data_IF_013126925508
#
_entry.id   IF_013126925508
#
_cell.length_a   1.000
_cell.length_b   1.000
_cell.length_c   1.000
_cell.angle_alpha   90.00
_cell.angle_beta   90.00
_cell.angle_gamma   90.00
#
_symmetry.space_group_name_H-M   'P 1'
#
loop_
_entity.id
_entity.type
_entity.pdbx_description
1 polymer ?
#
# COMPACT_ATOMS: atom_id res chain seq x y z
N UNK A 1 -24.09 11.15 -10.15
CA UNK A 1 -22.63 10.77 -9.61
C UNK A 1 -22.51 9.20 -9.33
N UNK A 2 -20.87 8.71 -9.67
CA UNK A 2 -20.69 7.42 -9.49
C UNK A 2 -20.55 7.23 -8.09
N UNK A 3 -21.02 5.55 -8.15
CA UNK A 3 -20.64 5.73 -6.00
C UNK A 3 -19.76 4.14 -6.51
N UNK A 4 -19.02 4.26 -5.56
CA UNK A 4 -17.82 2.74 -5.63
C UNK A 4 -18.19 2.00 -4.49
N UNK A 5 -19.01 0.56 -4.45
CA UNK A 5 -19.01 -0.13 -3.62
C UNK A 5 -18.01 -1.04 -3.14
N UNK A 6 -17.78 -0.40 -1.88
CA UNK A 6 -16.25 -1.46 -1.10
C UNK A 6 -16.64 -2.34 -0.36
N UNK A 7 -15.58 -3.51 -0.97
CA UNK A 7 -16.12 -4.68 -0.40
C UNK A 7 -15.88 -4.89 1.13
N UNK A 8 -16.61 -5.78 1.97
CA UNK A 8 -16.48 -6.21 3.36
C UNK A 8 -14.88 -6.65 2.92
N UNK A 9 -14.57 -6.55 4.81
CA UNK A 9 -13.36 -7.33 4.45
C UNK A 9 -13.52 -8.36 5.10
N UNK A 10 -12.93 -9.30 4.26
CA UNK A 10 -13.13 -11.35 3.99
C UNK A 10 -12.16 -11.88 5.27
N UNK A 11 -12.15 -13.04 5.06
CA UNK A 11 -11.05 -13.86 5.61
C UNK A 11 -9.78 -13.97 5.30
N UNK A 12 -9.89 -14.50 3.13
CA UNK A 12 -9.21 -14.07 2.24
C UNK A 12 -7.93 -12.69 2.62
N UNK A 13 -8.53 -11.78 2.36
CA UNK A 13 -7.85 -10.65 3.39
C UNK A 13 -6.72 -10.80 4.34
N UNK A 14 -7.45 -11.19 5.05
CA UNK A 14 -6.64 -11.83 6.33
C UNK A 14 -5.10 -12.68 6.05
N UNK A 15 -6.01 -13.73 5.81
CA UNK A 15 -4.96 -15.13 4.88
C UNK A 15 -3.53 -14.15 4.58
N UNK A 16 -3.75 -13.77 3.35
CA UNK A 16 -3.31 -12.25 2.60
C UNK A 16 -2.22 -11.54 3.22
N UNK A 17 -2.76 -10.95 3.97
CA UNK A 17 -1.69 -10.19 5.66
C UNK A 17 -1.02 -11.49 6.33
N UNK A 18 -1.34 -12.37 6.57
CA UNK A 18 -0.59 -13.63 7.52
C UNK A 18 0.15 -13.89 6.10
N UNK A 19 -0.12 -14.24 5.30
CA UNK A 19 0.79 -14.60 3.95
C UNK A 19 2.34 -13.98 3.86
N UNK A 20 1.91 -12.51 3.90
CA UNK A 20 2.72 -11.27 3.99
C UNK A 20 3.90 -11.45 4.74
N UNK A 21 2.75 -11.29 6.01
CA UNK A 21 4.05 -11.55 7.40
C UNK A 21 4.99 -12.79 7.66
N UNK A 22 4.34 -13.87 6.87
CA UNK A 22 5.35 -14.88 6.62
C UNK A 22 6.69 -14.44 5.50
N UNK A 23 6.07 -14.34 4.51
CA UNK A 23 7.34 -13.63 3.54
C UNK A 23 7.84 -12.33 4.17
N UNK A 24 7.89 -11.73 5.22
CA UNK A 24 8.27 -10.86 5.35
C UNK A 24 9.16 -11.04 6.53
N UNK A 25 9.12 -12.54 7.64
CA UNK A 25 9.71 -13.28 8.57
C UNK A 25 10.94 -14.27 7.97
N UNK A 26 10.39 -14.60 6.20
CA UNK A 26 11.55 -15.45 5.96
C UNK A 26 12.52 -14.67 5.35
N UNK A 27 12.35 -13.21 4.37
CA UNK A 27 13.14 -12.26 4.27
C UNK A 27 14.19 -11.94 5.25
N UNK A 28 13.61 -11.89 6.89
CA UNK A 28 14.05 -10.89 7.78
C UNK A 28 15.43 -12.20 8.17
N UNK A 29 15.30 -13.49 7.64
CA UNK A 29 15.85 -14.40 7.91
C UNK A 29 17.21 -14.42 7.27
N UNK A 30 17.06 -14.19 6.12
CA UNK A 30 18.12 -13.88 5.00
C UNK A 30 19.35 -12.86 5.35
N UNK A 31 20.31 -13.03 5.06
CA UNK A 31 21.82 -11.95 4.94
C UNK A 31 21.40 -11.36 3.62
N UNK A 32 20.27 -10.94 2.91
CA UNK A 32 20.23 -9.88 1.82
C UNK A 32 19.62 -8.93 2.27
N UNK A 33 20.95 -7.46 1.70
CA UNK A 33 20.87 -6.79 2.07
C UNK A 33 20.41 -5.43 0.67
N UNK A 34 19.66 -6.17 0.23
CA UNK A 34 19.20 -5.41 -1.58
C UNK A 34 17.88 -4.69 -0.85
N UNK A 35 18.50 -3.26 -1.05
CA UNK A 35 17.54 -1.66 -0.86
C UNK A 35 16.59 -2.28 -2.23
N UNK A 36 16.68 -3.26 -3.20
CA UNK A 36 15.73 -2.83 -4.16
C UNK A 36 14.35 -3.65 -3.22
N UNK A 37 14.64 -5.04 -3.02
CA UNK A 37 14.07 -6.02 -2.64
C UNK A 37 13.37 -4.91 -0.93
N UNK A 38 14.13 -4.95 -0.35
CA UNK A 38 13.36 -3.84 0.84
C UNK A 38 12.27 -2.78 0.06
N UNK A 39 12.49 -2.04 -0.64
CA UNK A 39 11.46 -1.08 -1.00
C UNK A 39 10.48 -1.81 -1.28
N UNK A 40 10.32 -3.22 -2.35
CA UNK A 40 9.22 -3.43 -2.58
C UNK A 40 8.52 -4.29 -1.73
N UNK A 41 9.23 -4.80 -0.67
CA UNK A 41 8.67 -5.32 0.94
C UNK A 41 8.06 -4.00 1.73
N UNK A 42 8.25 -2.85 1.25
CA UNK A 42 7.86 -1.50 2.44
C UNK A 42 6.73 -1.14 1.52
N UNK A 43 7.33 -1.30 0.10
CA UNK A 43 5.61 -0.70 -1.02
C UNK A 43 4.43 -1.73 -0.48
N UNK A 44 4.92 -3.13 -0.17
CA UNK A 44 3.30 -4.01 -0.26
C UNK A 44 3.06 -4.06 1.02
N UNK A 45 3.96 -3.84 2.50
CA UNK A 45 3.26 -3.85 3.30
C UNK A 45 2.63 -2.25 3.71
N UNK A 46 2.65 -1.26 2.64
CA UNK A 46 2.20 -0.14 2.77
C UNK A 46 0.74 -0.25 1.98
N UNK A 47 1.13 -0.82 1.20
CA UNK A 47 -0.56 -1.24 0.38
C UNK A 47 -1.25 -2.02 1.07
N UNK A 48 -0.86 -3.22 1.78
CA UNK A 48 -1.58 -4.16 2.57
C UNK A 48 -1.91 -3.16 4.03
N UNK A 49 -1.39 -2.52 4.51
CA UNK A 49 -2.23 -1.17 5.93
C UNK A 49 -2.63 -0.39 4.87
N UNK A 50 -2.95 0.09 4.06
CA UNK A 50 -3.87 0.90 3.59
C UNK A 50 -4.64 0.05 3.32
N UNK A 51 -5.09 -0.79 2.26
CA UNK A 51 -5.71 -1.92 2.10
C UNK A 51 -6.89 -2.17 3.35
N UNK A 52 -6.11 -3.01 4.31
CA UNK A 52 -6.74 -3.33 5.19
C UNK A 52 -7.34 -2.12 6.28
N UNK A 53 -6.93 -1.39 6.73
CA UNK A 53 -7.60 -0.57 7.18
C UNK A 53 -8.62 0.37 5.97
N UNK A 54 -8.76 0.32 4.61
CA UNK A 54 -9.63 0.81 4.15
C UNK A 54 -10.78 -0.35 4.26
N UNK A 55 -11.02 -0.92 4.04
CA UNK A 55 -11.47 -2.53 4.01
C UNK A 55 -12.39 -2.58 5.42
N UNK A 56 -11.73 -2.46 6.63
CA UNK A 56 -11.77 -2.35 8.02
C UNK A 56 -12.55 -1.32 8.37
N UNK A 57 -12.65 0.33 8.03
CA UNK A 57 -13.17 1.33 8.10
C UNK A 57 -14.48 1.74 7.19
N UNK A 58 -14.49 1.56 6.14
CA UNK A 58 -14.85 1.47 5.06
C UNK A 58 -15.86 -0.06 4.27
N UNK A 59 -15.47 -0.97 4.56
CA UNK A 59 -15.94 -1.85 3.98
C UNK A 59 -17.82 -2.52 4.31
N UNK A 60 -18.36 -2.78 2.60
CA UNK A 60 -19.59 -2.59 2.77
C UNK A 60 -20.32 -1.52 2.56
N UNK A 61 -19.83 0.05 2.72
CA UNK A 61 -20.08 1.07 2.55
C UNK A 61 -19.89 1.51 0.90
N UNK A 62 -20.94 2.72 0.45
CA UNK A 62 -20.56 3.25 -0.82
C UNK A 62 -20.02 4.40 -0.75
N UNK A 63 -19.16 4.70 -1.38
CA UNK A 63 -18.26 6.42 -1.65
C UNK A 63 -18.72 6.61 -2.88
N UNK A 64 -18.57 7.71 -2.93
CA UNK A 64 -18.44 9.00 -4.60
C UNK A 64 -17.09 9.16 -4.67
N UNK A 65 -17.26 8.17 -5.86
CA UNK A 65 -16.04 8.42 -6.83
C UNK A 65 -15.60 10.15 -7.14
N UNK A 66 -16.36 11.21 -7.08
CA UNK A 66 -15.81 12.92 -7.15
C UNK A 66 -15.54 13.15 -6.06
N UNK A 67 -15.42 12.97 -5.07
CA UNK A 67 -15.01 13.28 -4.00
C UNK A 67 -13.13 13.18 -3.60
N UNK A 68 -12.49 12.76 -4.77
CA UNK A 68 -11.33 12.39 -4.63
C UNK A 68 -10.39 11.92 -3.72
N UNK A 69 -11.34 10.62 -3.10
CA UNK A 69 -11.02 9.83 -1.95
C UNK A 69 -9.25 8.80 -3.05
N UNK A 70 -9.61 8.86 -4.03
CA UNK A 70 -8.37 7.57 -4.57
C UNK A 70 -7.15 8.07 -4.73
N UNK A 71 -6.92 9.64 -5.09
CA UNK A 71 -6.04 10.70 -4.59
C UNK A 71 -5.69 10.78 -3.27
N UNK A 72 -6.28 10.37 -2.50
CA UNK A 72 -6.02 10.53 -1.35
C UNK A 72 -5.38 8.95 -0.50
N UNK A 73 -6.35 8.24 -0.79
CA UNK A 73 -5.53 7.27 -0.72
C UNK A 73 -3.95 6.60 -1.39
N UNK A 74 -4.11 7.06 -2.66
CA UNK A 74 -2.73 7.05 -3.11
C UNK A 74 -1.35 8.21 -2.97
N UNK A 75 -1.85 8.71 -2.31
CA UNK A 75 -1.11 9.81 -1.15
C UNK A 75 -0.30 8.93 0.18
N UNK A 76 -1.17 8.62 0.01
CA UNK A 76 -0.97 8.44 2.02
C UNK A 76 -0.41 6.55 1.75
N UNK A 77 -0.73 6.00 0.98
CA UNK A 77 -0.02 4.44 0.23
C UNK A 77 1.36 4.92 -0.17
N UNK A 78 1.42 6.19 -0.93
CA UNK A 78 2.99 6.90 -1.37
C UNK A 78 3.64 7.35 -0.15
N UNK A 79 3.21 7.71 0.88
CA UNK A 79 3.91 8.61 2.40
C UNK A 79 4.03 6.91 2.65
N UNK A 80 3.40 6.13 3.12
CA UNK A 80 3.56 5.34 3.78
C UNK A 80 4.81 4.10 3.55
N UNK A 81 4.99 4.37 1.84
CA UNK A 81 5.95 3.09 1.26
C UNK A 81 7.51 3.31 2.37
N UNK A 82 8.31 4.73 1.46
CA UNK A 82 9.28 4.82 2.15
C UNK A 82 9.67 4.81 3.95
N UNK A 83 8.71 4.98 4.68
CA UNK A 83 8.38 4.98 5.81
C UNK A 83 8.48 3.30 6.31
N UNK A 84 7.54 2.69 5.69
CA UNK A 84 7.62 1.17 5.98
C UNK A 84 8.92 0.27 5.68
N UNK A 85 9.61 0.80 4.24
CA UNK A 85 10.76 0.70 3.90
C UNK A 85 11.96 0.99 4.70
N UNK A 86 11.85 2.38 5.64
CA UNK A 86 12.93 2.78 6.75
C UNK A 86 13.12 1.71 7.52
N UNK A 87 11.76 1.42 8.33
CA UNK A 87 11.47 0.59 9.29
C UNK A 87 11.94 -0.78 9.37
N UNK A 88 11.65 -1.59 7.78
CA UNK A 88 12.12 -2.80 7.49
C UNK A 88 13.78 -2.65 7.21
N UNK A 89 14.04 -1.59 7.19
CA UNK A 89 16.17 -1.65 6.97
C UNK A 89 15.81 -1.21 8.15
N UNK A 90 15.65 -0.33 9.49
CA UNK A 90 15.78 -0.47 10.58
C UNK A 90 15.85 -1.74 11.76
N UNK A 91 14.74 -2.46 11.45
CA UNK A 91 13.97 -3.67 12.07
C UNK A 91 15.31 -4.90 11.63
N UNK A 92 15.71 -5.13 10.43
CA UNK A 92 17.07 -5.53 10.00
C UNK A 92 18.26 -4.89 10.51
N UNK A 93 18.74 -4.20 10.83
CA UNK A 93 19.64 -3.65 11.11
C UNK A 93 19.87 -4.38 12.36
N UNK A 94 18.58 -4.30 13.17
CA UNK A 94 18.46 -4.44 14.91
C UNK A 94 19.04 -6.05 15.33
N UNK A 95 17.96 -6.76 13.98
CA UNK A 95 18.13 -8.30 13.99
C UNK A 95 19.25 -8.62 13.92
N UNK A 96 20.24 -8.31 13.16
CA UNK A 96 21.72 -8.52 12.78
C UNK A 96 22.45 -7.64 13.62
N UNK A 97 22.80 -7.93 14.26
CA UNK A 97 23.53 -7.31 15.37
C UNK A 97 25.24 -7.49 14.67
N UNK A 98 25.60 -7.11 13.74
CA UNK A 98 27.01 -7.03 12.91
C UNK A 98 27.82 -5.82 13.19
N UNK A 99 28.89 -5.88 13.46
CA UNK A 99 29.78 -4.69 13.79
C UNK A 99 29.24 -3.66 12.55
N UNK A 100 29.13 -3.66 11.13
CA UNK A 100 28.71 -3.04 9.67
C UNK A 100 27.27 -3.41 9.65
N UNK A 101 26.41 -2.17 9.97
CA UNK A 101 24.66 -2.33 9.83
C UNK A 101 24.47 -2.29 8.35
N UNK A 102 23.67 -3.56 8.00
CA UNK A 102 23.69 -3.86 6.53
C UNK A 102 22.69 -2.96 5.24
N UNK A 103 22.49 -1.87 6.53
CA UNK A 103 22.04 -0.30 5.69
C UNK A 103 22.63 0.31 6.54
N UNK A 104 23.17 1.30 5.80
CA UNK A 104 23.59 2.55 6.67
C UNK A 104 23.05 3.93 7.07
N UNK A 105 22.99 5.02 7.99
CA UNK A 105 21.82 5.90 8.17
C UNK A 105 21.98 6.59 7.19
N UNK A 106 23.05 6.56 5.99
CA UNK A 106 23.00 7.92 4.79
C UNK A 106 21.47 7.03 4.10
N UNK A 107 21.74 6.02 3.61
CA UNK A 107 20.64 5.28 2.79
C UNK A 107 19.56 5.39 3.15
N UNK A 108 19.49 4.78 4.49
CA UNK A 108 17.79 5.03 5.70
C UNK A 108 17.62 6.59 5.24
N UNK A 109 18.30 7.68 5.64
CA UNK A 109 18.13 8.85 5.34
C UNK A 109 17.42 8.99 4.15
N UNK A 110 18.25 8.57 3.23
CA UNK A 110 17.49 9.36 1.83
C UNK A 110 16.31 8.54 0.90
N UNK A 111 16.38 7.55 1.65
CA UNK A 111 14.59 6.77 1.53
C UNK A 111 13.67 7.59 1.82
N UNK A 112 13.87 8.20 3.43
CA UNK A 112 12.89 9.25 4.08
C UNK A 112 12.76 11.11 3.42
N UNK A 113 14.12 11.19 2.99
CA UNK A 113 13.87 12.56 2.19
C UNK A 113 13.15 12.24 0.39
N UNK A 114 13.00 11.18 0.00
CA UNK A 114 11.97 11.04 -1.13
C UNK A 114 10.53 10.85 -0.70
N UNK A 115 10.26 11.11 0.61
CA UNK A 115 8.70 10.90 1.01
C UNK A 115 7.64 11.69 0.10
N UNK A 116 7.84 13.01 0.02
CA UNK A 116 7.48 13.97 -1.10
C UNK A 116 7.05 13.08 -1.94
N UNK A 117 8.24 12.94 -3.01
CA UNK A 117 7.94 12.21 -4.14
C UNK A 117 7.18 11.50 -4.21
N UNK A 118 7.39 10.27 -3.66
CA UNK A 118 6.71 9.24 -3.51
C UNK A 118 4.91 9.34 -3.23
N UNK A 119 5.01 10.55 -2.32
CA UNK A 119 3.39 10.71 -1.70
C UNK A 119 2.95 11.40 -3.34
N UNK A 120 3.61 12.34 -3.80
CA UNK A 120 3.27 12.85 -5.37
C UNK A 120 2.79 11.12 -6.46
N UNK A 121 3.58 10.76 -6.28
CA UNK A 121 3.77 9.33 -7.57
C UNK A 121 2.70 8.71 -7.36
N UNK A 122 2.53 8.83 -6.06
CA UNK A 122 1.25 7.62 -4.84
C UNK A 122 -0.28 8.22 -5.59
N UNK A 123 -0.56 9.98 -5.33
CA UNK A 123 -1.26 10.84 -5.65
C UNK A 123 -2.00 10.62 -6.95
N UNK A 124 -0.87 10.92 -8.09
CA UNK A 124 -1.15 11.07 -9.30
C UNK A 124 -1.39 9.46 -9.53
N UNK A 125 -1.02 8.53 -9.47
CA UNK A 125 -1.73 7.28 -9.61
C UNK A 125 -3.14 6.95 -9.47
N UNK A 126 -3.39 7.60 -8.11
CA UNK A 126 -4.79 7.12 -7.43
C UNK A 126 -6.08 8.25 -8.45
N UNK A 127 -5.24 9.35 -8.23
CA UNK A 127 -5.97 10.55 -9.77
C UNK A 127 -6.47 9.60 -10.71
N UNK A 128 -5.50 8.87 -11.84
CA UNK A 128 -5.66 8.09 -12.91
C UNK A 128 -6.53 7.30 -12.91
N UNK A 129 -6.48 6.23 -11.71
CA UNK A 129 -7.13 5.30 -11.42
C UNK A 129 -8.71 6.09 -11.54
N UNK A 130 -8.82 7.42 -10.61
CA UNK A 130 -9.87 7.37 -9.97
C UNK A 130 -10.97 8.51 -11.96
N UNK A 131 -10.01 8.88 -12.68
CA UNK A 131 -10.30 9.62 -13.71
C UNK A 131 -11.23 8.17 -14.85
N UNK A 132 -10.03 6.95 -14.89
CA UNK A 132 -10.37 6.03 -15.27
C UNK A 132 -11.97 5.19 -15.50
N UNK A 133 -11.84 5.85 -13.64
CA UNK A 133 -13.50 4.97 -13.09
C UNK A 133 -14.50 5.84 -13.15
N UNK A 134 -14.33 7.04 -13.67
CA UNK A 134 -15.57 8.10 -14.05
C UNK A 134 -15.33 8.25 -15.44
N UNK A 135 -14.21 7.58 -16.60
CA UNK A 135 -14.43 7.20 -17.73
C UNK A 135 -15.32 6.51 -18.60
N UNK A 136 -15.29 5.30 -17.56
CA UNK A 136 -15.94 4.06 -18.14
C UNK A 136 -17.69 3.93 -18.28
N UNK A 137 -18.18 4.31 -19.16
CA UNK A 137 -20.00 4.46 -19.56
C UNK A 137 -20.65 3.47 -18.50
N UNK A 138 -21.83 3.89 -18.32
CA UNK A 138 -22.75 3.63 -17.27
C UNK A 138 -23.57 2.47 -18.00
N UNK A 139 -23.30 1.42 -17.39
CA UNK A 139 -24.33 -0.09 -18.00
C UNK A 139 -25.34 -0.07 -17.54
N UNK A 140 -26.51 0.75 -17.87
CA UNK A 140 -27.80 0.93 -17.56
C UNK A 140 -28.77 -0.80 -17.29
N UNK A 141 -27.69 -1.70 -18.00
CA UNK A 141 -28.61 -3.27 -18.28
C UNK A 141 -28.04 -3.85 -16.92
N UNK A 142 -26.64 -3.50 -16.52
CA UNK A 142 -26.52 -4.11 -15.38
C UNK A 142 -27.63 -4.10 -14.16
N UNK A 143 -28.70 -3.35 -13.76
CA UNK A 143 -29.72 -3.05 -13.11
C UNK A 143 -30.24 -3.83 -12.65
N UNK A 144 -31.05 -4.14 -14.04
CA UNK A 144 -32.30 -5.78 -13.89
C UNK A 144 -32.16 -6.24 -12.95
N UNK A 145 -32.65 -6.72 -11.95
CA UNK A 145 -32.45 -8.19 -11.46
C UNK A 145 -32.80 -9.62 -12.30
N UNK A 146 -32.04 -10.43 -12.06
CA UNK A 146 -32.34 -11.75 -12.94
C UNK A 146 -33.63 -12.42 -12.17
N UNK A 147 -34.57 -12.00 -13.69
CA UNK A 147 -36.36 -13.00 -13.45
C UNK A 147 -35.84 -13.97 -13.06
#
# INVERSE_FOLDING_TARGET
>A
MRYLRIPPQTLLHNLMAIGYGGVLMIWLSTENASIWLTVVLGLGLALMIVTLGVLHWMGGRTINLARGWLVLLGIITGTLSPITTFFLMLFKNVQHSHIVPDFSNEVMSEILVRTPAWALAGGLIGGAVMLMGLAVPENKNATKPAD
#
